data_IF_759933458706
#
_entry.id   IF_759933458706
#
_cell.length_a   1.000
_cell.length_b   1.000
_cell.length_c   1.000
_cell.angle_alpha   90.00
_cell.angle_beta   90.00
_cell.angle_gamma   90.00
#
_symmetry.space_group_name_H-M   'P 1'
#
loop_
_entity.id
_entity.type
_entity.pdbx_description
1 polymer ?
#
# COMPACT_ATOMS: atom_id res chain seq x y z
N UNK A 1 26.30 -8.33 33.96
CA UNK A 1 25.00 -8.34 34.43
C UNK A 1 24.56 -6.53 34.57
N UNK A 2 23.79 -6.05 33.54
CA UNK A 2 24.07 -4.58 33.49
C UNK A 2 22.70 -4.45 34.80
N UNK A 3 23.28 -3.36 35.79
CA UNK A 3 22.88 -2.69 36.42
C UNK A 3 22.35 -1.46 35.95
N UNK A 4 21.09 -1.24 35.59
CA UNK A 4 20.35 0.09 35.42
C UNK A 4 19.43 0.00 36.07
N UNK A 5 18.93 1.24 37.14
CA UNK A 5 18.01 1.49 37.45
C UNK A 5 16.92 1.88 37.04
N UNK A 6 15.60 1.14 37.68
CA UNK A 6 14.56 1.53 37.02
C UNK A 6 14.18 2.97 36.42
N UNK A 7 14.71 3.55 36.97
CA UNK A 7 14.39 5.33 36.81
C UNK A 7 15.19 5.67 35.61
N UNK A 8 16.50 4.77 34.98
CA UNK A 8 16.81 5.37 33.67
C UNK A 8 16.60 4.64 32.32
N UNK A 9 15.93 3.77 32.91
CA UNK A 9 14.84 3.14 31.44
C UNK A 9 13.41 3.81 31.48
N UNK A 10 12.99 4.18 32.00
CA UNK A 10 12.15 5.03 32.00
C UNK A 10 12.15 6.19 31.20
N UNK A 11 13.34 6.74 31.47
CA UNK A 11 14.22 8.27 30.54
C UNK A 11 14.26 7.33 28.91
N UNK A 12 14.14 6.77 28.74
CA UNK A 12 14.54 6.29 26.95
C UNK A 12 13.13 6.17 26.58
N UNK A 13 11.92 6.41 27.67
CA UNK A 13 10.58 6.68 26.59
C UNK A 13 10.15 7.97 26.24
N UNK A 14 10.63 8.74 26.51
CA UNK A 14 10.50 10.04 25.78
C UNK A 14 10.76 10.64 25.63
N UNK A 15 12.43 9.68 24.95
CA UNK A 15 12.45 9.68 23.63
C UNK A 15 12.04 8.89 22.13
N UNK A 16 11.29 7.69 22.68
CA UNK A 16 10.50 6.86 21.25
C UNK A 16 9.33 7.58 20.78
N UNK A 17 9.13 8.73 21.06
CA UNK A 17 8.25 9.76 19.97
C UNK A 17 8.92 9.98 18.67
N UNK A 18 10.56 10.69 19.31
CA UNK A 18 10.85 11.24 18.46
C UNK A 18 11.75 10.45 17.58
N UNK A 19 11.93 9.03 17.69
CA UNK A 19 13.58 8.19 17.40
C UNK A 19 12.78 7.20 16.76
N UNK A 20 11.69 6.87 17.46
CA UNK A 20 11.04 5.32 17.18
C UNK A 20 10.61 5.47 14.94
N UNK A 21 11.16 4.96 14.43
CA UNK A 21 11.58 5.07 13.33
C UNK A 21 9.41 4.31 12.89
N UNK A 22 9.23 2.77 13.03
CA UNK A 22 7.84 2.65 12.99
C UNK A 22 6.82 3.51 13.40
N UNK A 23 7.07 4.28 14.26
CA UNK A 23 5.99 5.31 14.39
C UNK A 23 6.02 6.62 13.83
N UNK A 24 7.30 7.34 13.25
CA UNK A 24 7.07 7.85 12.15
C UNK A 24 6.54 7.22 10.83
N UNK A 25 6.74 6.26 10.42
CA UNK A 25 6.53 5.46 9.43
C UNK A 25 4.90 4.99 9.16
N UNK A 26 4.72 4.77 10.27
CA UNK A 26 2.98 4.52 10.69
C UNK A 26 2.11 5.85 10.16
N UNK A 27 2.47 7.07 10.85
CA UNK A 27 1.78 8.09 10.51
C UNK A 27 2.20 8.74 9.64
N UNK A 28 3.30 8.73 8.79
CA UNK A 28 3.22 9.25 7.51
C UNK A 28 2.70 8.57 6.33
N UNK A 29 2.41 7.06 6.57
CA UNK A 29 1.61 6.05 5.63
C UNK A 29 0.32 6.56 6.37
N UNK A 30 -0.33 7.00 7.18
CA UNK A 30 -1.19 7.23 7.29
C UNK A 30 -1.78 8.51 6.65
N UNK A 31 -0.87 9.08 6.48
CA UNK A 31 -1.00 10.86 6.46
C UNK A 31 -1.40 10.89 4.64
N UNK A 32 -0.06 10.19 4.09
CA UNK A 32 -0.21 9.65 2.60
C UNK A 32 -1.20 8.98 2.22
N UNK A 33 -1.71 8.03 3.01
CA UNK A 33 -2.89 7.30 2.36
C UNK A 33 -4.49 8.08 1.91
N UNK A 34 -4.39 9.25 3.48
CA UNK A 34 -5.21 10.41 3.27
C UNK A 34 -5.33 11.40 2.02
N UNK A 35 -4.27 11.82 1.63
CA UNK A 35 -3.88 12.45 0.65
C UNK A 35 -4.56 11.74 -0.55
N UNK A 36 -3.87 10.59 -0.83
CA UNK A 36 -4.47 9.37 -2.45
C UNK A 36 -5.88 9.25 -2.02
N UNK A 37 -6.10 8.83 -0.82
CA UNK A 37 -7.36 8.58 -0.48
C UNK A 37 -8.18 10.03 -1.07
N UNK A 38 -7.89 11.14 -0.89
CA UNK A 38 -8.71 12.06 -1.12
C UNK A 38 -8.78 12.42 -2.91
N UNK A 39 -8.16 12.48 -3.47
CA UNK A 39 -7.67 12.34 -4.95
C UNK A 39 -8.37 11.25 -5.75
N UNK A 40 -8.41 9.79 -4.94
CA UNK A 40 -9.19 9.03 -5.73
C UNK A 40 -11.01 8.88 -5.34
N UNK A 41 -10.94 9.97 -4.26
CA UNK A 41 -12.79 9.66 -4.13
C UNK A 41 -13.99 9.87 -5.02
N UNK A 42 -13.70 10.85 -6.49
CA UNK A 42 -14.45 10.83 -6.94
C UNK A 42 -14.84 9.70 -8.71
N UNK A 43 -13.57 8.85 -8.05
CA UNK A 43 -14.03 7.58 -8.69
C UNK A 43 -14.22 6.26 -7.73
N UNK A 44 -14.66 6.88 -6.71
CA UNK A 44 -15.27 5.53 -5.26
C UNK A 44 -14.15 4.86 -5.31
N UNK A 45 -12.66 4.78 -5.41
CA UNK A 45 -11.64 4.16 -5.33
C UNK A 45 -10.88 4.74 -3.89
N UNK A 46 -10.17 3.80 -3.32
CA UNK A 46 -8.94 4.30 -2.06
C UNK A 46 -7.48 3.93 -2.35
N UNK A 47 -6.56 4.44 -2.27
CA UNK A 47 -5.02 3.68 -2.39
C UNK A 47 -5.11 2.12 -2.70
N UNK A 48 -5.37 1.73 -1.51
CA UNK A 48 -5.10 0.64 -1.32
C UNK A 48 -6.31 -0.33 -2.75
N UNK A 49 -7.42 0.20 -3.03
CA UNK A 49 -7.76 -0.39 -4.13
C UNK A 49 -6.91 -0.16 -5.25
N UNK A 50 -6.71 1.28 -5.92
CA UNK A 50 -6.06 1.55 -7.05
C UNK A 50 -4.51 0.54 -6.93
N UNK A 51 -4.03 0.29 -5.87
CA UNK A 51 -2.37 -0.29 -5.60
C UNK A 51 -2.42 -1.24 -6.25
N UNK A 52 -3.83 -2.14 -5.76
CA UNK A 52 -4.49 -3.53 -6.00
C UNK A 52 -4.51 -3.56 -7.69
N UNK A 53 -5.56 -3.02 -8.04
CA UNK A 53 -5.62 -3.27 -9.56
C UNK A 53 -4.31 -2.71 -10.56
N UNK A 54 -3.32 -2.00 -9.61
CA UNK A 54 -2.62 -1.52 -10.81
C UNK A 54 -1.32 -2.83 -10.72
N UNK A 55 -1.43 -3.77 -9.78
CA UNK A 55 -1.04 -4.96 -9.87
C UNK A 55 -1.57 -6.07 -10.03
N UNK A 56 -2.57 -6.35 -10.09
CA UNK A 56 -3.84 -7.04 -11.31
C UNK A 56 -3.49 -6.41 -12.37
N UNK A 57 -3.22 -5.57 -13.26
CA UNK A 57 -3.22 -5.14 -14.15
C UNK A 57 -1.55 -5.46 -15.10
N UNK A 58 -0.73 -5.39 -13.87
CA UNK A 58 0.72 -5.85 -14.57
C UNK A 58 1.00 -7.04 -14.75
N UNK A 59 -0.02 -7.83 -14.39
CA UNK A 59 0.82 -9.32 -13.90
C UNK A 59 -0.67 -10.35 -13.96
N UNK A 60 -1.58 -10.19 -14.74
CA UNK A 60 -2.84 -10.64 -15.10
C UNK A 60 -3.09 -12.13 -15.92
N UNK A 61 -3.81 -13.30 -15.27
CA UNK A 61 -4.28 -13.47 -14.41
C UNK A 61 -3.07 -13.65 -13.28
N UNK A 62 -3.21 -12.80 -12.56
CA UNK A 62 -1.87 -13.38 -11.22
C UNK A 62 -2.92 -14.01 -9.94
N UNK A 63 -2.29 -14.93 -9.43
CA UNK A 63 -2.29 -15.31 -8.15
C UNK A 63 -2.65 -15.04 -7.02
N UNK A 64 -3.78 -14.62 -6.04
CA UNK A 64 -4.21 -13.84 -4.90
C UNK A 64 -2.49 -13.85 -3.75
N UNK A 65 -1.92 -15.29 -3.82
CA UNK A 65 -0.46 -15.19 -3.00
C UNK A 65 0.77 -14.67 -3.41
N UNK A 66 0.62 -14.43 -4.82
CA UNK A 66 1.67 -13.45 -5.54
C UNK A 66 1.54 -12.04 -5.42
N UNK A 67 -0.29 -11.53 -5.29
CA UNK A 67 -0.50 -10.14 -4.54
C UNK A 67 -0.26 -9.80 -3.81
N UNK A 68 -0.19 -11.02 -2.24
CA UNK A 68 -0.21 -10.53 -0.92
C UNK A 68 1.61 -10.09 -0.60
N UNK A 69 2.23 -11.30 -1.19
CA UNK A 69 3.89 -10.66 -1.40
C UNK A 69 4.50 -9.64 -2.30
N UNK A 70 3.59 -9.24 -2.82
CA UNK A 70 4.45 -7.93 -4.00
C UNK A 70 3.55 -6.72 -2.78
N UNK A 71 2.52 -6.65 -2.48
CA UNK A 71 1.56 -5.58 -1.52
C UNK A 71 1.99 -5.43 -0.74
N UNK A 72 3.02 -6.08 0.18
CA UNK A 72 3.52 -6.15 1.63
C UNK A 72 2.07 -6.52 2.70
N UNK A 73 0.88 -7.41 2.30
CA UNK A 73 -0.05 -7.31 2.74
C UNK A 73 -0.39 -8.80 3.38
N UNK A 74 -1.45 -8.87 4.24
CA UNK A 74 -1.89 -10.32 4.66
C UNK A 74 -2.87 -10.74 3.60
N UNK A 75 -2.69 -12.00 3.27
CA UNK A 75 -3.83 -12.41 2.63
C UNK A 75 -5.27 -12.58 3.17
N UNK A 76 -5.98 -12.34 4.29
CA UNK A 76 -7.23 -12.51 4.34
C UNK A 76 -7.50 -10.71 4.30
N UNK A 77 -6.70 -10.07 4.81
CA UNK A 77 -6.77 -8.46 4.25
C UNK A 77 -6.71 -8.68 2.84
N UNK A 78 -6.31 -8.96 2.31
CA UNK A 78 -5.94 -8.54 0.62
C UNK A 78 -7.08 -9.55 0.19
N UNK A 79 -7.96 -11.00 0.32
CA UNK A 79 -8.74 -11.65 0.04
C UNK A 79 -10.04 -10.78 0.03
N UNK A 80 -10.10 -9.93 1.40
CA UNK A 80 -11.27 -8.99 1.56
C UNK A 80 -11.19 -7.41 1.19
N UNK A 81 -10.24 -7.24 0.28
CA UNK A 81 -9.90 -6.73 -0.79
C UNK A 81 -10.85 -6.57 -2.30
N UNK A 82 -9.91 -7.48 -2.72
CA UNK A 82 -10.04 -8.29 -3.59
C UNK A 82 -11.88 -8.36 -4.03
N UNK A 83 -12.75 -8.91 -2.86
CA UNK A 83 -13.98 -9.35 -2.48
C UNK A 83 -14.90 -8.50 -2.84
N UNK A 84 -14.11 -7.23 -2.09
CA UNK A 84 -15.18 -5.58 -2.44
C UNK A 84 -14.76 -5.31 -3.94
N UNK A 85 -13.57 -5.15 -4.85
CA UNK A 85 -13.86 -5.16 -6.27
C UNK A 85 -14.43 -6.07 -6.92
N UNK A 86 -14.41 -7.55 -6.64
CA UNK A 86 -15.28 -8.56 -7.45
C UNK A 86 -16.96 -8.12 -7.51
N UNK A 87 -17.23 -8.02 -6.24
CA UNK A 87 -18.50 -7.10 -5.95
C UNK A 87 -19.14 -6.01 -6.69
N UNK A 88 -17.85 -4.82 -7.04
CA UNK A 88 -18.08 -4.24 -7.75
C UNK A 88 -17.83 -4.01 -9.35
N UNK A 89 -17.81 -5.55 -9.80
CA UNK A 89 -16.83 -5.74 -11.10
C UNK A 89 -16.10 -5.16 -11.53
N UNK A 90 -15.26 -4.87 -10.60
CA UNK A 90 -13.84 -4.34 -11.56
C UNK A 90 -12.83 -5.66 -12.02
N UNK A 91 -13.35 -6.49 -10.80
CA UNK A 91 -12.02 -7.94 -11.40
C UNK A 91 -13.09 -9.60 -11.51
N UNK A 92 -12.35 -9.98 -11.63
CA UNK A 92 -12.86 -11.47 -11.65
C UNK A 92 -11.72 -12.38 -10.63
N UNK A 93 -12.61 -13.72 -10.09
CA UNK A 93 -11.67 -14.45 -9.87
C UNK A 93 -12.44 -15.62 -10.05
N UNK A 94 -11.04 -16.15 -10.48
CA UNK A 94 -11.21 -17.96 -11.55
C UNK A 94 -9.96 -19.00 -11.18
N UNK A 95 -10.59 -19.93 -11.16
CA UNK A 95 -9.78 -21.19 -10.15
C UNK A 95 -8.38 -21.51 -11.21
N UNK A 96 -7.01 -21.70 -10.38
CA UNK A 96 -6.13 -21.73 -11.89
C UNK A 96 -6.11 -23.14 -11.97
N UNK A 97 -5.35 -23.91 -12.54
CA UNK A 97 -5.02 -25.35 -12.85
C UNK A 97 -4.92 -26.34 -11.75
N UNK A 98 -4.66 -25.73 -10.77
CA UNK A 98 -4.76 -26.18 -9.30
C UNK A 98 -5.82 -25.83 -8.87
N UNK A 99 -7.19 -26.08 -8.35
CA UNK A 99 -8.56 -25.41 -8.02
C UNK A 99 -8.16 -25.10 -6.88
N UNK A 100 -6.93 -24.99 -6.06
CA UNK A 100 -6.87 -24.60 -4.78
C UNK A 100 -6.16 -22.69 -4.94
N UNK A 101 -5.43 -22.87 -6.33
CA UNK A 101 -5.54 -21.34 -6.25
C UNK A 101 -6.20 -20.73 -7.31
N UNK A 102 -6.39 -19.47 -6.55
CA UNK A 102 -7.10 -18.18 -7.07
C UNK A 102 -6.56 -17.43 -7.95
N UNK A 103 -6.56 -17.30 -9.29
CA UNK A 103 -6.47 -16.31 -10.38
C UNK A 103 -7.19 -15.03 -10.45
N UNK A 104 -6.80 -13.79 -10.08
CA UNK A 104 -7.57 -12.40 -10.13
C UNK A 104 -6.88 -12.06 -11.84
N UNK A 105 -7.63 -11.31 -12.18
CA UNK A 105 -7.70 -10.67 -13.37
C UNK A 105 -8.67 -9.75 -13.12
N UNK A 106 -8.58 -8.33 -13.45
CA UNK A 106 -9.31 -7.52 -14.09
C UNK A 106 -10.49 -7.72 -14.98
N UNK A 107 -11.83 -6.95 -15.15
CA UNK A 107 -13.03 -6.80 -15.79
C UNK A 107 -12.86 -5.77 -16.57
N UNK A 108 -13.43 -5.53 -17.65
CA UNK A 108 -13.34 -4.49 -18.29
C UNK A 108 -13.80 -2.96 -17.36
N UNK A 109 -14.37 -3.28 -16.12
CA UNK A 109 -14.79 -1.90 -15.58
C UNK A 109 -14.09 -1.36 -14.90
N UNK A 110 -13.12 -2.98 -14.56
CA UNK A 110 -11.68 -2.54 -13.84
C UNK A 110 -10.75 -2.04 -14.41
N UNK A 111 -10.40 -1.78 -15.75
CA UNK A 111 -9.57 -1.18 -16.75
C UNK A 111 -9.87 0.27 -16.74
N UNK A 112 -11.67 0.23 -17.22
CA UNK A 112 -12.24 1.69 -16.90
C UNK A 112 -12.09 3.15 -15.90
N UNK A 113 -12.07 2.00 -14.24
CA UNK A 113 -11.51 2.25 -13.30
C UNK A 113 -10.13 3.00 -12.52
N UNK A 114 -9.32 1.63 -13.39
CA UNK A 114 -7.59 2.56 -13.51
C UNK A 114 -7.44 3.23 -14.44
N UNK A 115 -7.86 3.71 -15.79
CA UNK A 115 -7.94 4.39 -16.59
C UNK A 115 -8.48 6.22 -15.95
N UNK A 116 -9.23 5.89 -15.20
CA UNK A 116 -10.25 7.21 -14.47
C UNK A 116 -9.45 7.86 -13.20
N UNK A 117 -8.91 6.68 -12.76
CA UNK A 117 -8.28 6.76 -11.24
C UNK A 117 -6.73 7.37 -11.46
N UNK A 118 -6.04 6.86 -12.77
CA UNK A 118 -4.67 7.10 -13.12
C UNK A 118 -4.60 8.87 -12.90
N UNK A 119 -5.12 9.81 -13.64
CA UNK A 119 -5.29 11.32 -13.16
C UNK A 119 -4.97 11.39 -12.30
N UNK A 120 -5.79 11.14 -11.74
CA UNK A 120 -6.08 11.60 -10.39
C UNK A 120 -5.21 10.84 -9.16
N UNK A 121 -4.61 9.89 -8.77
CA UNK A 121 -3.23 9.60 -8.07
C UNK A 121 -2.14 10.39 -9.01
N UNK A 122 -1.99 10.52 -10.30
CA UNK A 122 -0.71 11.24 -10.98
C UNK A 122 -0.97 12.99 -9.84
N UNK A 123 -2.06 13.70 -9.54
CA UNK A 123 -1.84 14.84 -9.43
C UNK A 123 -1.25 14.85 -7.86
N UNK A 124 -2.17 13.60 -7.49
CA UNK A 124 -2.31 13.93 -5.54
C UNK A 124 -0.06 13.23 -5.38
N UNK A 125 0.33 12.33 -6.86
CA UNK A 125 1.57 11.90 -6.96
C UNK A 125 2.82 13.30 -6.77
N UNK A 126 2.32 14.15 -7.68
CA UNK A 126 2.84 15.55 -8.18
C UNK A 126 2.69 16.51 -6.41
N UNK A 127 1.65 16.36 -5.91
CA UNK A 127 1.40 17.45 -4.95
C UNK A 127 2.57 16.85 -3.67
N UNK A 128 2.47 15.34 -3.66
CA UNK A 128 3.37 14.60 -2.88
C UNK A 128 4.93 14.99 -3.17
N UNK A 129 5.09 14.82 -4.27
CA UNK A 129 6.70 15.35 -4.93
C UNK A 129 7.20 17.32 -4.27
N UNK A 130 6.15 17.94 -4.88
CA UNK A 130 6.41 18.84 -4.85
C UNK A 130 6.37 19.68 -3.25
N UNK A 131 5.85 18.73 -2.32
CA UNK A 131 5.67 19.19 -0.89
C UNK A 131 7.46 18.65 -0.72
N UNK A 132 8.18 17.36 -0.87
CA UNK A 132 9.32 17.20 -0.74
C UNK A 132 10.75 17.93 -1.12
N UNK A 133 10.14 18.07 -2.80
CA UNK A 133 11.55 18.08 -3.45
C UNK A 133 11.86 17.31 -4.21
N UNK A 134 12.01 17.16 -5.60
CA UNK A 134 12.52 15.90 -6.72
C UNK A 134 13.95 15.19 -5.43
N UNK A 135 14.83 15.50 -5.06
CA UNK A 135 15.57 15.51 -4.48
C UNK A 135 15.69 14.06 -2.91
N UNK A 136 14.80 15.04 -2.47
CA UNK A 136 14.44 14.20 -0.97
C UNK A 136 13.11 13.17 -1.40
N UNK A 137 12.54 13.25 -2.23
CA UNK A 137 11.59 12.49 -2.90
C UNK A 137 11.98 11.52 -3.10
N UNK A 138 13.05 11.18 -3.80
CA UNK A 138 14.25 10.22 -4.44
C UNK A 138 14.82 9.69 -3.75
N UNK A 139 15.34 10.10 -2.30
CA UNK A 139 16.32 10.17 -1.22
C UNK A 139 15.14 8.93 -0.39
N UNK A 140 14.13 9.57 0.13
CA UNK A 140 13.07 8.98 0.76
C UNK A 140 12.64 7.60 0.66
N UNK A 141 12.67 7.73 -0.97
CA UNK A 141 12.14 6.75 -1.54
C UNK A 141 13.08 4.72 -1.52
N UNK A 142 14.33 5.36 -1.85
CA UNK A 142 15.24 4.61 -1.27
C UNK A 142 15.24 4.04 -0.44
N UNK A 143 15.44 5.17 0.50
CA UNK A 143 15.29 4.41 2.24
C UNK A 143 14.29 3.87 2.99
N UNK A 144 13.20 3.99 1.91
CA UNK A 144 11.89 3.22 2.31
C UNK A 144 12.05 1.70 1.94
N UNK A 145 12.75 2.07 0.25
CA UNK A 145 13.08 0.15 -0.33
C UNK A 145 14.12 -0.43 0.39
N UNK A 146 15.22 0.03 1.17
CA UNK A 146 16.00 -0.66 2.06
C UNK A 146 15.05 -1.42 3.43
N UNK A 147 14.17 -0.34 3.89
CA UNK A 147 13.33 -0.84 4.85
C UNK A 147 12.61 -2.24 4.37
N UNK A 148 12.47 -2.62 3.74
CA UNK A 148 11.58 -3.40 2.78
C UNK A 148 12.54 -4.93 2.77
N UNK A 149 13.82 -4.72 3.36
CA UNK A 149 14.93 -5.87 3.47
C UNK A 149 15.03 -6.40 5.04
N UNK A 150 14.62 -5.91 5.81
CA UNK A 150 14.22 -6.01 6.84
C UNK A 150 13.45 -7.18 7.65
N UNK A 151 12.61 -7.88 6.19
CA UNK A 151 12.32 -8.85 6.54
C UNK A 151 12.73 -10.27 5.56
#
# INVERSE_FOLDING_TARGET
MDNFSPQAKLAVISQVPATCMGLHVRRASRILTQVYDAALRPVGLVQSQFTLLVAIHLHEPVPITRLAQELFTDQTTLTRNIKLLEKRKLVAINPGEDRRIKLVSLKVEGQIALEQALPLWEQAQTEVIHHFGQQKWQTLLSLLSEVTTLS
#
